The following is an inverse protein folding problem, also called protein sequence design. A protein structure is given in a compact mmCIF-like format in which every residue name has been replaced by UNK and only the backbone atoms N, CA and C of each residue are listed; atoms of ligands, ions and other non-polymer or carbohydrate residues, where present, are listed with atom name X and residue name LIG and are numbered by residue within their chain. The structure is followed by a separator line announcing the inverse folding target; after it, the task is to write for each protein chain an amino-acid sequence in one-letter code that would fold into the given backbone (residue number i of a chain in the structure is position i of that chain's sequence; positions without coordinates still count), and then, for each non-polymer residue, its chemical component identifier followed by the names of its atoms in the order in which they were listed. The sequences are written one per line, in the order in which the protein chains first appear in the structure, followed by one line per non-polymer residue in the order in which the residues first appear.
data_IF_549233484564
#
_entry.id   IF_549233484564
#
_cell.length_a   1.000
_cell.length_b   1.000
_cell.length_c   1.000
_cell.angle_alpha   90.00
_cell.angle_beta   90.00
_cell.angle_gamma   90.00
#
_symmetry.space_group_name_H-M   'P 1'
#
loop_
_entity.id
_entity.type
_entity.pdbx_description
1 polymer ?
#
# COMPACT_ATOMS: atom_id res chain seq x y z
N UNK A 1 -6.38 -3.49 12.14
CA UNK A 1 -5.51 -3.62 12.83
C UNK A 1 -4.79 -4.96 12.05
N UNK A 2 -3.53 -4.36 11.77
CA UNK A 2 -2.55 -5.74 11.35
C UNK A 2 -1.58 -6.12 12.30
N UNK A 3 -1.06 -7.00 12.71
CA UNK A 3 -0.65 -7.58 13.63
C UNK A 3 0.57 -8.77 12.99
N UNK A 4 1.76 -8.63 13.43
CA UNK A 4 2.86 -9.05 13.41
C UNK A 4 3.39 -9.23 14.28
N UNK A 5 3.81 -11.69 14.10
CA UNK A 5 4.29 -12.19 15.47
C UNK A 5 5.43 -13.15 14.72
N UNK A 6 6.78 -12.23 15.34
CA UNK A 6 7.89 -13.53 15.26
C UNK A 6 8.30 -13.37 13.48
N UNK A 7 8.23 -12.58 12.95
CA UNK A 7 7.72 -13.22 11.22
C UNK A 7 9.56 -13.40 11.09
N UNK A 8 9.62 -14.13 10.62
CA UNK A 8 11.14 -14.33 9.88
C UNK A 8 10.97 -14.48 8.28
N UNK A 9 11.87 -13.97 7.36
CA UNK A 9 12.04 -14.55 6.11
C UNK A 9 13.25 -14.14 5.81
N UNK A 10 14.30 -15.48 5.07
CA UNK A 10 15.85 -15.79 4.65
C UNK A 10 15.58 -15.94 2.93
N UNK A 11 16.87 -15.36 2.20
CA UNK A 11 16.96 -16.03 1.25
C UNK A 11 18.54 -16.04 1.05
N UNK A 12 18.35 -17.24 1.05
CA UNK A 12 20.02 -18.34 2.05
C UNK A 12 20.37 -17.96 2.92
N UNK A 13 21.65 -17.29 3.21
CA UNK A 13 22.10 -16.66 4.40
C UNK A 13 21.65 -15.54 4.77
N UNK A 14 21.12 -14.49 3.66
CA UNK A 14 20.42 -12.98 3.96
C UNK A 14 19.23 -12.81 4.86
N UNK A 15 19.24 -12.49 6.05
CA UNK A 15 17.74 -12.36 6.89
C UNK A 15 17.11 -11.10 5.73
N UNK A 16 16.06 -11.54 5.05
CA UNK A 16 15.35 -9.81 4.76
C UNK A 16 14.13 -9.51 5.41
N UNK A 17 13.46 -10.67 6.63
CA UNK A 17 12.33 -9.82 7.28
C UNK A 17 12.54 -10.29 8.75
N UNK A 18 12.87 -10.02 10.00
CA UNK A 18 12.84 -10.43 11.68
C UNK A 18 12.51 -9.37 12.36
N UNK A 19 11.49 -9.96 12.36
CA UNK A 19 10.15 -8.65 12.95
C UNK A 19 9.45 -9.88 14.00
N UNK A 20 10.15 -9.38 15.51
CA UNK A 20 9.46 -10.07 16.75
C UNK A 20 8.10 -10.15 16.79
N UNK A 21 7.65 -8.46 16.83
CA UNK A 21 6.71 -8.41 17.19
C UNK A 21 6.36 -6.52 16.38
N UNK A 22 5.08 -6.16 15.97
CA UNK A 22 4.74 -5.01 14.99
C UNK A 22 3.19 -5.14 15.07
N UNK A 23 2.93 -4.03 15.51
CA UNK A 23 0.87 -3.82 15.31
C UNK A 23 1.03 -2.47 14.64
N UNK A 24 0.13 -2.59 13.36
CA UNK A 24 -0.54 -0.95 12.96
C UNK A 24 -2.15 -1.28 13.19
N UNK A 25 -2.08 -0.02 13.81
CA UNK A 25 -3.54 0.65 14.17
C UNK A 25 -4.54 1.04 13.08
N UNK A 26 -6.07 0.11 13.25
CA UNK A 26 -6.66 0.88 12.58
C UNK A 26 -6.42 1.90 12.13
N UNK A 27 -6.69 2.99 11.13
CA UNK A 27 -6.62 4.46 10.76
C UNK A 27 -5.07 4.91 10.81
N UNK A 28 -4.27 4.12 10.75
CA UNK A 28 -2.64 4.81 10.26
C UNK A 28 -2.59 5.12 9.11
N UNK A 29 -1.58 5.44 9.09
CA UNK A 29 -1.22 5.95 7.52
C UNK A 29 0.56 5.28 8.11
N UNK A 30 0.81 4.54 7.92
CA UNK A 30 1.83 4.01 8.01
C UNK A 30 3.41 4.35 6.84
N UNK A 31 3.94 5.16 7.04
CA UNK A 31 5.47 5.19 6.22
C UNK A 31 6.21 3.72 6.99
N UNK A 32 6.50 2.97 5.86
CA UNK A 32 7.77 2.37 6.05
C UNK A 32 9.03 2.68 5.04
N UNK A 33 9.51 3.23 6.18
CA UNK A 33 10.89 3.68 5.35
C UNK A 33 12.38 3.31 5.93
N UNK A 34 13.34 3.19 4.84
CA UNK A 34 14.43 2.66 5.23
C UNK A 34 15.18 2.10 3.54
N UNK A 35 16.59 1.86 3.64
CA UNK A 35 17.36 1.97 2.21
C UNK A 35 16.83 0.84 1.47
N UNK A 36 17.21 1.07 -0.23
CA UNK A 36 17.29 -0.36 -0.96
C UNK A 36 17.96 -1.49 -0.62
N UNK A 37 17.10 -2.73 -0.16
CA UNK A 37 17.21 -3.97 0.00
C UNK A 37 17.05 -3.84 1.79
N UNK A 38 16.25 -2.68 2.39
CA UNK A 38 15.84 -2.93 3.80
C UNK A 38 15.29 -4.11 4.24
N UNK A 39 14.12 -4.72 3.06
CA UNK A 39 13.07 -5.84 3.38
C UNK A 39 11.99 -5.21 3.30
N UNK A 40 11.78 -3.79 2.83
CA UNK A 40 9.85 -3.93 3.05
C UNK A 40 9.05 -4.00 1.42
N UNK A 41 9.63 -4.40 0.47
CA UNK A 41 8.75 -4.87 -0.35
C UNK A 41 8.83 -6.33 -0.01
N UNK A 42 10.00 -7.39 0.54
CA UNK A 42 9.39 -8.57 1.26
C UNK A 42 8.58 -8.71 2.56
N UNK A 43 8.38 -7.61 3.31
CA UNK A 43 7.55 -7.59 4.25
C UNK A 43 6.13 -7.20 3.87
N UNK A 44 5.54 -6.35 2.81
CA UNK A 44 4.75 -6.34 2.23
C UNK A 44 4.14 -7.73 1.16
N UNK A 45 5.17 -8.22 0.50
CA UNK A 45 4.99 -9.18 -0.16
C UNK A 45 4.46 -10.80 0.46
N UNK A 46 4.78 -10.71 1.69
CA UNK A 46 4.35 -11.67 3.07
C UNK A 46 2.99 -11.22 3.65
N UNK A 47 2.91 -9.77 3.91
CA UNK A 47 1.46 -9.79 4.11
C UNK A 47 0.42 -9.53 3.22
N UNK A 48 0.77 -9.86 2.09
CA UNK A 48 -0.08 -10.09 1.30
C UNK A 48 -0.15 -11.18 0.31
N UNK A 49 0.30 -12.17 0.66
CA UNK A 49 0.02 -14.06 0.88
C UNK A 49 1.25 -13.95 -0.41
N UNK A 50 1.90 -13.04 -0.91
CA UNK A 50 2.61 -13.22 -2.27
C UNK A 50 4.03 -13.87 -2.01
N UNK A 51 4.40 -13.89 -0.91
CA UNK A 51 5.92 -14.86 -0.31
C UNK A 51 5.37 -15.29 0.66
N UNK A 52 6.05 -16.68 1.15
CA UNK A 52 5.54 -17.83 2.45
C UNK A 52 6.45 -16.71 3.08
N UNK A 53 6.77 -16.62 4.51
CA UNK A 53 6.85 -16.51 5.46
C UNK A 53 8.20 -17.75 5.72
N UNK A 54 9.37 -17.72 6.78
CA UNK A 54 9.77 -19.08 6.92
C UNK A 54 9.24 -19.16 8.85
N UNK A 55 9.03 -18.44 9.21
CA UNK A 55 8.91 -18.42 10.56
C UNK A 55 7.67 -16.87 10.70
N UNK A 56 6.37 -17.56 12.09
CA UNK A 56 5.63 -16.42 12.34
C UNK A 56 4.73 -16.23 11.44
N UNK A 57 3.98 -15.50 11.82
CA UNK A 57 2.74 -15.34 11.28
C UNK A 57 1.94 -13.47 11.20
N UNK A 58 1.09 -12.76 10.15
CA UNK A 58 0.62 -11.19 9.95
C UNK A 58 -0.88 -11.86 9.98
N UNK A 59 -1.63 -11.30 10.75
CA UNK A 59 -3.36 -11.11 10.79
C UNK A 59 -3.52 -10.06 10.76
N UNK A 60 -4.66 -10.26 10.06
CA UNK A 60 -5.85 -8.85 10.01
C UNK A 60 -7.26 -9.28 10.70
N UNK A 61 -7.13 -8.14 11.49
CA UNK A 61 -8.51 -7.79 12.04
C UNK A 61 -9.18 -7.01 11.58
N UNK A 62 -10.43 -6.56 10.81
CA UNK A 62 -11.10 -5.81 10.08
C UNK A 62 -12.85 -5.54 11.04
N UNK A 63 -12.82 -3.56 11.21
CA UNK A 63 -13.72 -3.37 12.42
C UNK A 63 -14.80 -3.24 11.59
N UNK A 64 -15.05 -3.51 10.38
CA UNK A 64 -16.16 -3.86 9.78
C UNK A 64 -16.99 -4.81 9.84
N UNK A 65 -16.33 -6.20 10.27
CA UNK A 65 -16.24 -7.33 10.89
C UNK A 65 -17.19 -7.70 11.81
N UNK A 66 -16.84 -6.41 12.89
CA UNK A 66 -17.39 -6.27 14.27
C UNK A 66 -17.48 -7.35 15.28
N UNK A 67 -17.42 -6.98 16.72
CA UNK A 67 -17.18 -7.33 17.90
C UNK A 67 -18.15 -8.14 17.82
N UNK A 68 -18.44 -9.55 17.93
CA UNK A 68 -19.78 -10.92 17.55
C UNK A 68 -20.17 -11.32 16.39
N UNK A 69 -19.09 -11.17 15.23
CA UNK A 69 -19.69 -11.63 14.28
C UNK A 69 -18.66 -13.01 14.06
N UNK A 70 -18.50 -13.45 14.87
CA UNK A 70 -17.98 -14.84 15.01
C UNK A 70 -16.47 -14.91 13.91
N UNK A 71 -16.20 -14.02 13.51
CA UNK A 71 -15.05 -13.75 12.57
C UNK A 71 -13.65 -12.89 13.17
N UNK A 72 -12.65 -13.84 13.73
CA UNK A 72 -11.90 -13.86 14.03
C UNK A 72 -10.36 -13.52 13.80
N UNK A 73 -9.63 -12.78 13.58
CA UNK A 73 -8.40 -12.35 13.15
C UNK A 73 -7.84 -13.67 11.84
N UNK A 74 -7.65 -12.53 10.65
CA UNK A 74 -7.74 -13.56 9.08
C UNK A 74 -6.29 -13.89 9.06
N UNK A 75 -5.43 -14.99 8.88
CA UNK A 75 -4.32 -14.90 8.47
C UNK A 75 -3.79 -15.54 7.08
N UNK A 76 -3.12 -14.40 6.24
CA UNK A 76 -3.39 -14.22 4.71
C UNK A 76 -2.76 -15.53 4.63
N UNK A 77 -2.25 -15.80 5.39
CA UNK A 77 -1.59 -17.47 4.70
C UNK A 77 -2.27 -18.72 5.02
N UNK A 78 -3.24 -18.22 5.03
CA UNK A 78 -4.45 -19.19 5.43
C UNK A 78 -6.13 -19.02 4.95
N UNK A 79 -6.08 -17.99 4.76
CA UNK A 79 -7.52 -18.09 4.14
C UNK A 79 -7.62 -16.69 3.17
N UNK A 80 -8.48 -16.57 2.32
CA UNK A 80 -8.86 -15.63 1.20
C UNK A 80 -9.23 -14.22 1.48
N UNK A 81 -10.49 -14.74 2.73
CA UNK A 81 -11.23 -13.77 2.91
C UNK A 81 -10.95 -12.20 3.35
N UNK A 82 -9.65 -12.26 3.70
CA UNK A 82 -8.76 -10.90 3.49
C UNK A 82 -8.69 -9.89 2.27
N UNK A 83 -8.85 -10.54 1.11
CA UNK A 83 -8.79 -9.80 -0.37
C UNK A 83 -9.59 -8.77 -0.37
N UNK A 84 -11.15 -9.10 0.10
CA UNK A 84 -11.98 -8.02 -0.04
C UNK A 84 -11.86 -6.93 0.68
N UNK A 85 -11.33 -6.70 1.31
CA UNK A 85 -10.78 -5.61 2.32
C UNK A 85 -9.43 -4.90 2.28
N UNK A 86 -8.77 -5.48 1.77
CA UNK A 86 -7.14 -5.17 1.41
C UNK A 86 -7.11 -4.59 -0.31
N UNK A 87 -6.54 -3.26 -0.57
CA UNK A 87 -6.09 -3.17 -1.63
C UNK A 87 -4.43 -3.36 -1.54
N UNK A 88 -4.06 -3.32 -2.90
CA UNK A 88 -2.54 -3.13 -2.58
C UNK A 88 -2.27 -3.08 -4.39
N UNK A 89 -0.88 -1.92 -4.70
CA UNK A 89 0.07 -1.89 -5.61
C UNK A 89 1.61 -2.09 -4.91
N UNK A 90 2.25 -3.27 -5.97
CA UNK A 90 3.51 -3.30 -5.46
C UNK A 90 4.54 -2.54 -6.84
N UNK A 91 3.89 -3.18 -7.99
CA UNK A 91 5.25 -2.60 -9.15
C UNK A 91 4.09 -3.06 -10.90
N UNK A 92 4.44 -2.65 -11.12
CA UNK A 92 3.66 -2.73 -12.78
C UNK A 92 3.64 -3.88 -13.16
N UNK A 93 4.23 -4.94 -12.98
CA UNK A 93 3.83 -6.31 -13.23
C UNK A 93 3.10 -7.16 -12.74
N UNK A 94 2.33 -6.59 -11.80
CA UNK A 94 0.86 -6.81 -11.20
C UNK A 94 -0.46 -6.49 -12.43
N UNK A 95 0.10 -5.06 -12.95
CA UNK A 95 -0.70 -5.04 -14.17
C UNK A 95 -1.01 -5.65 -15.35
N UNK A 96 -2.40 -6.36 -15.44
CA UNK A 96 -2.83 -6.86 -17.29
C UNK A 96 -2.29 -5.53 -18.00
N UNK A 97 -1.29 -5.80 -18.69
CA UNK A 97 -0.25 -4.77 -19.57
C UNK A 97 -0.76 -4.49 -21.14
N UNK A 98 -1.58 -5.30 -21.40
CA UNK A 98 -2.58 -5.70 -22.77
C UNK A 98 -3.60 -5.20 -22.78
N UNK A 99 -4.00 -4.63 -21.66
CA UNK A 99 -5.63 -3.89 -21.22
C UNK A 99 -5.25 -2.67 -22.04
N UNK A 100 -6.00 -1.41 -22.53
CA UNK A 100 -6.32 -0.54 -21.61
C UNK A 100 -6.61 -0.13 -20.25
N UNK A 101 -6.10 1.01 -20.21
CA UNK A 101 -7.17 1.59 -18.34
C UNK A 101 -8.14 1.00 -18.30
N UNK A 102 -9.68 1.68 -19.60
CA UNK A 102 -10.57 1.51 -19.06
C UNK A 102 -10.87 0.06 -19.19
N UNK A 103 -10.70 -0.98 -20.14
CA UNK A 103 -10.94 -2.19 -20.58
C UNK A 103 -10.64 -2.86 -18.85
N UNK A 104 -9.06 -2.10 -18.56
CA UNK A 104 -8.44 -2.67 -16.60
C UNK A 104 -9.91 -3.03 -15.94
N UNK A 105 -10.27 -1.37 -15.57
CA UNK A 105 -10.96 -1.06 -14.59
C UNK A 105 -12.48 -2.05 -15.14
N UNK A 106 -13.22 -1.75 -16.24
CA UNK A 106 -14.18 -2.68 -16.24
C UNK A 106 -13.87 -4.30 -16.08
N UNK A 107 -12.73 -4.23 -16.03
CA UNK A 107 -12.38 -5.89 -15.66
C UNK A 107 -12.61 -6.06 -14.51
N UNK A 108 -11.77 -5.31 -13.08
CA UNK A 108 -11.96 -4.95 -12.09
C UNK A 108 -13.37 -4.70 -11.52
N UNK A 109 -14.09 -3.93 -12.16
CA UNK A 109 -15.92 -4.16 -12.04
C UNK A 109 -16.39 -5.43 -11.66
N UNK A 110 -15.78 -5.79 -13.23
CA UNK A 110 -16.44 -7.20 -12.77
C UNK A 110 -16.63 -8.12 -12.48
N UNK A 111 -15.05 -8.38 -11.93
CA UNK A 111 -14.43 -9.28 -11.10
C UNK A 111 -15.43 -8.97 -9.23
N UNK A 112 -15.45 -7.60 -9.14
CA UNK A 112 -16.28 -6.98 -8.03
C UNK A 112 -17.30 -7.33 -7.80
N UNK A 113 -18.22 -7.37 -8.64
CA UNK A 113 -19.76 -7.24 -9.26
C UNK A 113 -20.26 -6.31 -9.19
N UNK A 114 -19.65 -5.39 -9.86
CA UNK A 114 -19.85 -3.97 -10.50
C UNK A 114 -20.47 -3.52 -11.86
N UNK A 115 -21.52 -3.35 -11.76
CA UNK A 115 -21.92 -2.86 -13.44
C UNK A 115 -20.90 -1.59 -13.96
N UNK A 116 -21.10 -1.60 -15.22
CA UNK A 116 -20.23 -0.76 -15.89
C UNK A 116 -20.53 1.14 -15.48
N UNK A 117 -21.68 1.32 -15.07
CA UNK A 117 -21.99 2.21 -14.52
C UNK A 117 -21.72 2.83 -13.26
N UNK A 118 -21.26 2.25 -12.64
CA UNK A 118 -20.73 1.95 -11.03
C UNK A 118 -19.56 2.06 -11.00
N UNK A 119 -18.32 1.88 -12.12
CA UNK A 119 -17.27 1.52 -12.47
C UNK A 119 -16.83 2.63 -13.14
N UNK A 120 -17.47 3.82 -13.72
CA UNK A 120 -17.46 5.08 -14.52
C UNK A 120 -17.64 6.18 -13.57
N UNK A 121 -18.93 5.77 -12.43
CA UNK A 121 -18.88 6.64 -11.26
C UNK A 121 -17.47 6.57 -10.63
N UNK A 122 -17.27 5.80 -10.23
CA UNK A 122 -15.88 5.15 -9.20
C UNK A 122 -14.96 6.03 -9.94
N UNK A 123 -14.51 5.83 -11.25
CA UNK A 123 -13.53 6.67 -11.84
C UNK A 123 -13.38 7.88 -11.94
N UNK A 124 -14.52 8.69 -11.91
CA UNK A 124 -14.82 10.09 -11.35
C UNK A 124 -14.18 10.53 -9.97
N UNK A 125 -13.53 10.00 -9.24
CA UNK A 125 -13.25 10.29 -8.30
C UNK A 125 -11.37 10.29 -8.34
N UNK A 126 -11.43 9.85 -9.07
CA UNK A 126 -9.39 9.67 -9.80
C UNK A 126 -9.28 11.05 -10.72
N UNK A 127 -10.13 10.97 -11.46
CA UNK A 127 -10.14 12.04 -12.45
C UNK A 127 -8.64 13.27 -12.08
N UNK A 128 -8.77 13.78 -11.12
CA UNK A 128 -7.74 14.72 -10.72
C UNK A 128 -6.22 13.84 -10.69
N UNK A 129 -6.48 13.14 -10.27
CA UNK A 129 -5.00 12.15 -9.47
C UNK A 129 -4.64 11.85 -11.55
N UNK A 130 -5.37 10.85 -12.20
CA UNK A 130 -5.12 10.51 -13.53
C UNK A 130 -4.53 11.88 -14.95
N UNK A 131 -4.80 12.30 -14.00
CA UNK A 131 -5.40 13.87 -15.37
C UNK A 131 -5.65 12.89 -16.29
N UNK A 132 -5.53 13.84 -17.74
CA UNK A 132 -6.24 14.03 -18.82
C UNK A 132 -4.94 12.81 -19.75
N UNK A 133 -4.14 11.93 -18.96
CA UNK A 133 -3.12 11.44 -18.84
C UNK A 133 -3.32 10.01 -18.99
N UNK A 134 -4.26 9.20 -18.10
CA UNK A 134 -4.21 7.72 -17.91
C UNK A 134 -5.96 7.63 -18.98
N UNK A 135 -6.79 7.88 -18.60
CA UNK A 135 -7.85 7.31 -19.71
C UNK A 135 -8.21 8.40 -20.74
N UNK A 136 -8.77 7.82 -21.87
CA UNK A 136 -9.29 8.59 -23.16
C UNK A 136 -7.91 8.29 -24.00
N UNK A 137 -6.82 7.65 -23.64
CA UNK A 137 -5.65 8.12 -24.77
C UNK A 137 -5.71 6.56 -25.63
N UNK A 138 -6.86 5.45 -25.36
CA UNK A 138 -6.77 4.45 -26.15
C UNK A 138 -5.57 3.47 -26.31
N UNK A 139 -4.60 3.94 -25.43
CA UNK A 139 -2.96 2.96 -25.47
C UNK A 139 -3.54 2.03 -24.32
N UNK A 140 -2.91 1.05 -24.76
CA UNK A 140 -2.47 -0.78 -24.24
C UNK A 140 -1.63 0.10 -22.70
N UNK A 141 -1.61 -0.63 -21.50
CA UNK A 141 -1.07 -0.43 -20.20
C UNK A 141 0.35 -0.55 -20.47
N UNK A 142 0.53 -1.29 -20.90
CA UNK A 142 2.20 -1.69 -21.39
C UNK A 142 2.85 -0.59 -22.26
N UNK A 143 2.22 0.23 -22.91
CA UNK A 143 2.70 1.39 -23.68
C UNK A 143 2.34 2.84 -23.25
N UNK A 144 2.04 3.07 -22.00
CA UNK A 144 2.02 4.10 -21.03
C UNK A 144 3.43 4.54 -20.55
N UNK A 145 3.39 5.76 -19.96
CA UNK A 145 4.89 6.18 -19.36
C UNK A 145 4.66 5.23 -18.06
N UNK A 146 6.02 5.47 -17.28
CA UNK A 146 5.93 4.51 -15.82
C UNK A 146 5.05 5.21 -15.04
N UNK A 147 5.31 6.46 -15.12
CA UNK A 147 4.68 7.48 -14.16
C UNK A 147 2.83 7.32 -14.40
N UNK A 148 2.20 6.88 -16.13
CA UNK A 148 0.87 6.82 -16.10
C UNK A 148 0.30 5.54 -15.44
N UNK A 149 1.31 3.81 -15.86
CA UNK A 149 1.77 2.91 -15.02
C UNK A 149 1.29 3.42 -13.52
N UNK A 150 2.34 3.75 -12.83
CA UNK A 150 1.85 4.07 -11.26
C UNK A 150 0.56 4.30 -11.09
N UNK A 151 0.23 5.22 -11.40
CA UNK A 151 -1.00 6.16 -11.39
C UNK A 151 -2.08 4.77 -11.95
N UNK A 152 -1.94 4.53 -13.00
CA UNK A 152 -2.87 2.97 -13.12
C UNK A 152 -3.10 2.42 -11.90
N UNK A 153 -1.64 1.36 -11.61
CA UNK A 153 -1.59 0.69 -10.00
C UNK A 153 -2.33 1.19 -8.92
N UNK A 154 -2.16 2.58 -9.15
CA UNK A 154 -2.19 3.05 -7.22
C UNK A 154 -3.75 3.62 -7.75
N UNK A 155 -4.75 3.92 -8.76
CA UNK A 155 -5.53 3.68 -8.45
C UNK A 155 -6.59 2.60 -8.67
N UNK A 156 -6.15 1.22 -9.25
CA UNK A 156 -6.26 -0.18 -9.03
C UNK A 156 -6.47 -0.55 -7.50
N UNK A 157 -5.38 0.05 -6.97
CA UNK A 157 -5.35 -0.45 -5.51
C UNK A 157 -6.42 0.40 -4.64
N UNK A 158 -6.67 1.30 -4.75
CA UNK A 158 -7.88 1.75 -4.21
C UNK A 158 -9.46 2.21 -4.72
N UNK A 159 -9.33 0.78 -5.59
CA UNK A 159 -10.78 0.82 -6.51
C UNK A 159 -11.98 0.56 -5.82
N UNK A 160 -11.50 -0.88 -5.36
CA UNK A 160 -12.96 -1.33 -4.15
C UNK A 160 -12.86 -0.93 -2.99
N UNK A 161 -12.78 0.78 -2.79
CA UNK A 161 -13.02 0.82 -1.19
C UNK A 161 -12.46 0.22 -0.29
N UNK A 162 -11.02 -0.28 -0.01
CA UNK A 162 -10.34 -1.11 0.79
C UNK A 162 -10.31 -0.66 1.95
N UNK A 163 -10.03 -1.19 2.82
CA UNK A 163 -9.87 -1.02 4.70
C UNK A 163 -8.31 -0.92 4.97
N UNK A 164 -7.80 -1.35 4.16
CA UNK A 164 -5.89 -1.13 3.99
C UNK A 164 -5.87 -0.94 3.04
N UNK A 165 -5.16 -0.03 2.42
CA UNK A 165 -4.12 -0.24 1.41
C UNK A 165 -2.83 -0.49 1.54
N UNK A 166 -1.89 -0.96 0.69
CA UNK A 166 -0.36 -1.04 0.55
C UNK A 166 -0.06 -0.88 -0.94
N UNK A 167 0.94 0.66 -0.49
CA UNK A 167 1.74 0.69 -1.85
C UNK A 167 3.41 0.48 -1.34
N UNK A 168 3.84 0.02 -2.79
CA UNK A 168 5.18 -0.05 -2.43
C UNK A 168 5.66 1.15 -3.37
N UNK A 169 6.46 1.83 -2.95
CA UNK A 169 7.29 3.22 -3.45
C UNK A 169 6.43 3.64 -4.37
N UNK A 170 5.46 4.51 -3.94
CA UNK A 170 4.29 4.99 -4.47
C UNK A 170 4.09 6.35 -5.03
N UNK A 171 5.73 6.95 -4.83
CA UNK A 171 5.97 8.51 -5.15
C UNK A 171 6.55 7.93 -6.23
N UNK A 172 7.36 7.39 -6.81
CA UNK A 172 7.98 6.35 -7.66
C UNK A 172 7.62 6.60 -9.23
N UNK A 173 8.67 7.57 -10.10
CA UNK A 173 8.01 7.88 -11.54
C UNK A 173 7.16 8.78 -11.72
N UNK A 174 6.51 9.53 -10.37
CA UNK A 174 5.69 10.40 -10.37
C UNK A 174 6.18 11.64 -10.92
N UNK A 175 5.70 12.48 -11.07
CA UNK A 175 5.77 14.61 -11.47
C UNK A 175 6.11 15.07 -10.10
N UNK A 176 6.13 16.28 -9.61
CA UNK A 176 5.98 17.02 -8.46
C UNK A 176 4.61 16.94 -8.41
N UNK A 177 3.34 17.59 -9.42
CA UNK A 177 2.03 17.41 -9.34
C UNK A 177 1.31 16.57 -8.84
N UNK A 178 1.77 15.40 -9.42
CA UNK A 178 1.29 13.87 -9.47
C UNK A 178 1.63 13.26 -8.17
N UNK A 179 2.78 13.70 -7.64
CA UNK A 179 2.87 13.07 -6.12
C UNK A 179 2.45 14.25 -4.87
N UNK A 180 2.00 15.35 -5.12
CA UNK A 180 1.51 16.08 -4.35
C UNK A 180 -0.11 15.90 -4.39
N UNK A 181 -1.02 15.48 -5.64
CA UNK A 181 -2.21 15.18 -5.83
C UNK A 181 -2.03 13.74 -5.31
N UNK A 182 -1.29 13.02 -5.11
CA UNK A 182 -1.12 11.25 -4.54
C UNK A 182 -1.35 12.03 -2.93
N UNK A 183 -0.38 12.84 -2.43
CA UNK A 183 -0.55 13.15 -1.11
C UNK A 183 -1.41 13.34 -0.32
N UNK A 184 -3.06 13.93 -1.02
CA UNK A 184 -4.15 14.85 -1.08
C UNK A 184 -4.98 13.64 -0.69
N UNK A 185 -4.97 13.00 -2.63
CA UNK A 185 -5.76 11.53 -2.34
C UNK A 185 -5.62 10.58 -1.22
N UNK A 186 -4.33 10.32 -1.01
CA UNK A 186 -4.45 8.98 0.26
C UNK A 186 -4.74 9.60 1.48
N UNK A 187 -4.56 10.72 1.80
CA UNK A 187 -4.90 11.90 3.28
C UNK A 187 -6.38 12.16 3.17
N UNK A 188 -6.98 12.38 2.18
CA UNK A 188 -8.38 12.55 1.82
C UNK A 188 -9.28 11.23 2.37
N UNK A 189 -8.46 9.66 1.64
CA UNK A 189 -8.95 8.56 1.51
C UNK A 189 -9.45 7.69 2.72
N UNK A 190 -8.14 8.28 3.49
CA UNK A 190 -7.97 7.72 5.30
C UNK A 190 -9.02 8.51 5.90
N UNK A 191 -8.87 10.07 6.26
CA UNK A 191 -10.14 10.96 6.47
C UNK A 191 -11.51 10.43 5.83
N UNK A 192 -11.86 9.93 5.07
CA UNK A 192 -12.96 9.71 4.74
C UNK A 192 -13.65 8.41 5.24
N UNK A 193 -12.66 7.85 5.15
CA UNK A 193 -13.21 6.02 5.46
C UNK A 193 -12.67 5.22 6.30
N UNK A 194 -11.07 5.98 7.10
CA UNK A 194 -10.79 5.22 8.21
C UNK A 194 -9.92 4.36 8.36
N UNK A 195 -9.71 4.37 6.33
CA UNK A 195 -8.93 3.13 6.09
C UNK A 195 -7.42 3.41 6.63
N UNK A 196 -6.51 2.29 7.15
CA UNK A 196 -5.18 1.99 7.29
C UNK A 196 -4.56 1.82 6.02
N UNK A 197 -3.38 2.51 5.91
CA UNK A 197 -2.60 3.22 4.27
C UNK A 197 -1.16 2.66 5.02
N UNK A 198 -0.17 1.74 4.23
CA UNK A 198 1.04 1.47 4.45
C UNK A 198 1.54 1.96 3.03
N UNK A 199 2.78 2.78 3.20
CA UNK A 199 3.37 3.31 1.95
C UNK A 199 4.74 3.10 2.78
N UNK A 200 5.41 2.04 1.38
CA UNK A 200 6.68 2.11 1.47
C UNK A 200 7.55 3.58 0.74
N UNK A 201 9.08 4.04 1.19
CA UNK A 201 9.19 4.74 0.83
C UNK A 201 10.88 4.49 1.09
N UNK A 202 12.08 4.65 -0.05
CA UNK A 202 13.43 5.22 0.37
C UNK A 202 13.44 6.70 0.49
N UNK A 203 12.84 7.93 0.18
CA UNK A 203 12.70 9.31 -0.01
C UNK A 203 11.88 9.56 1.36
N UNK A 204 12.36 10.41 2.68
CA UNK A 204 11.86 10.11 3.34
C UNK A 204 10.77 11.34 3.29
N UNK A 205 11.20 12.51 2.55
CA UNK A 205 10.31 13.73 2.88
C UNK A 205 8.66 13.68 2.59
N UNK A 206 8.88 12.96 0.86
CA UNK A 206 7.06 12.18 0.61
C UNK A 206 6.34 11.91 1.86
N UNK A 207 7.01 10.65 2.69
CA UNK A 207 6.21 9.90 3.76
C UNK A 207 6.43 10.49 4.82
N UNK A 208 7.17 11.09 5.60
CA UNK A 208 6.98 12.11 6.49
C UNK A 208 5.59 13.02 6.48
N UNK A 209 5.68 13.61 4.70
CA UNK A 209 4.49 14.43 4.88
C UNK A 209 3.21 13.77 5.08
N UNK A 210 2.81 12.94 5.34
CA UNK A 210 1.55 12.10 4.94
C UNK A 210 1.49 11.27 6.12
N UNK A 211 2.56 10.32 6.71
CA UNK A 211 2.20 9.44 7.80
C UNK A 211 1.88 10.31 8.91
N UNK A 212 0.92 9.28 9.74
CA UNK A 212 0.45 9.58 11.14
C UNK A 212 1.77 8.67 11.70
N UNK A 213 2.32 7.56 11.54
CA UNK A 213 3.23 7.05 11.81
C UNK A 213 4.17 6.18 11.02
N UNK A 214 5.78 6.46 11.38
CA UNK A 214 6.92 6.19 10.58
C UNK A 214 7.85 5.03 11.13
N UNK A 215 7.76 4.21 10.68
CA UNK A 215 8.95 2.69 10.80
C UNK A 215 9.71 2.97 10.09
N UNK A 216 11.11 2.84 10.70
CA UNK A 216 12.31 2.63 9.96
C UNK A 216 12.83 1.00 10.06
N UNK A 217 12.55 0.45 9.11
CA UNK A 217 13.19 -0.48 8.36
C UNK A 217 14.39 -0.71 7.87
N UNK A 218 15.53 -1.71 8.79
CA UNK A 218 16.82 -2.13 8.17
C UNK A 218 17.28 -3.39 8.51
N UNK A 219 17.93 -3.81 7.35
CA UNK A 219 18.32 -4.89 7.46
C UNK A 219 17.28 -6.55 7.60
N UNK A 220 15.31 -6.10 7.79
CA UNK A 220 14.80 -6.84 7.99
C UNK A 220 14.41 -6.64 9.64
N UNK A 221 14.69 -5.58 10.13
CA UNK A 221 14.24 -5.58 11.29
C UNK A 221 13.71 -4.02 11.57
N UNK A 222 12.71 -3.56 12.52
CA UNK A 222 12.15 -2.29 12.66
C UNK A 222 13.45 -1.91 13.71
N UNK A 223 13.50 -0.79 13.72
CA UNK A 223 14.90 -0.35 14.05
C UNK A 223 14.11 1.02 14.95
N UNK A 224 13.20 1.58 14.20
CA UNK A 224 12.20 2.74 14.74
C UNK A 224 10.97 2.80 14.67
N UNK A 225 10.40 3.18 15.58
CA UNK A 225 8.73 3.41 15.36
C UNK A 225 8.19 4.64 15.86
N UNK A 226 7.80 5.62 14.81
CA UNK A 226 7.49 6.85 15.58
C UNK A 226 6.23 7.33 15.64
N UNK A 227 5.95 8.08 16.40
CA UNK A 227 4.64 8.36 16.20
C UNK A 227 4.81 9.93 15.19
N UNK A 228 4.38 10.56 14.35
CA UNK A 228 4.95 11.14 13.45
C UNK A 228 3.08 12.80 13.65
N UNK A 229 3.05 12.56 15.15
CA UNK A 229 2.19 14.20 15.57
C UNK A 229 3.20 15.62 15.00
N UNK A 230 2.77 16.36 14.55
CA UNK A 230 3.44 17.58 13.90
C UNK A 230 4.59 17.60 13.03
N UNK A 231 4.92 16.30 12.68
CA UNK A 231 5.95 16.71 11.80
C UNK A 231 7.38 16.20 12.95
N UNK A 232 7.15 15.21 13.85
CA UNK A 232 8.23 15.23 14.61
C UNK A 232 9.19 14.54 14.69
N UNK A 233 8.22 13.03 13.64
CA UNK A 233 9.74 12.30 13.01
C UNK A 233 10.62 12.84 11.89
N UNK A 234 10.27 13.74 10.98
CA UNK A 234 11.66 14.27 10.26
C UNK A 234 12.76 14.39 10.89
N UNK A 235 12.99 15.24 12.07
CA UNK A 235 13.89 15.79 12.61
C UNK A 235 14.81 14.32 13.24
N UNK A 236 13.97 13.71 13.59
CA UNK A 236 14.65 12.23 14.33
C UNK A 236 14.77 11.49 13.00
N UNK A 237 14.44 11.20 12.50
CA UNK A 237 15.43 10.69 11.19
C UNK A 237 16.38 11.05 10.17
N UNK A 238 16.21 12.44 10.12
CA UNK A 238 17.30 13.39 9.67
C UNK A 238 18.72 13.21 10.74
N UNK A 239 18.51 13.03 12.16
CA UNK A 239 19.87 13.08 12.49
C UNK A 239 20.16 11.48 12.78
N UNK A 240 19.05 10.58 12.51
CA UNK A 240 19.33 9.32 12.33
C UNK A 240 20.25 9.20 11.14
N UNK A 241 19.84 9.31 10.11
CA UNK A 241 20.70 9.10 8.78
C UNK A 241 21.65 9.80 8.71
N UNK A 242 22.24 10.83 9.20
CA UNK A 242 23.59 11.80 9.42
C UNK A 242 24.54 10.63 10.14
N UNK A 243 24.34 9.89 10.99
CA UNK A 243 24.95 9.44 12.09
C UNK A 243 25.83 7.85 10.86
#
# INVERSE_FOLDING_TARGET
MIKIDNLKKNFGETVATDIPSFTINDGDILGLVGNNGAGKSTLFRIMLDLLKADNGTVTYTFPSLGEGSGVGPINPAESEDWKQFVGAYLDDGFLIDFLTPEEYFAFLGKISGKTQAEVDERLKDFERFAADEVFGQKKLIRNLSAGNKQKVGIISALFNKPQIIVLDEPFNFLDPSSQNMLKHLLTEYNKETGATILCSSHNLAHTVDISTRIALLEHGVIVRDIDNNEGAAAQELENYFEQ
#
